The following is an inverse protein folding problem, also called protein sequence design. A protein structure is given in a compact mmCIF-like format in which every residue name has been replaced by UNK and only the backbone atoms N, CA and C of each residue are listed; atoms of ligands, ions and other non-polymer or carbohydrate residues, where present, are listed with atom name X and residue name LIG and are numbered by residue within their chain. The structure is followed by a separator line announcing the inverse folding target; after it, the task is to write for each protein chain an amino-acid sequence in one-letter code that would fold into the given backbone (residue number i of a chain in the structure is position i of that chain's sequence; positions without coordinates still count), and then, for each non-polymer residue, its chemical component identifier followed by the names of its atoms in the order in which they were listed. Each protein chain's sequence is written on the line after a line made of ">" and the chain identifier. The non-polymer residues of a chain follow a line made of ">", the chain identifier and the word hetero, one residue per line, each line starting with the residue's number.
data_IF_177932894848
#
_entry.id   IF_177932894848
#
_cell.length_a   1.000
_cell.length_b   1.000
_cell.length_c   1.000
_cell.angle_alpha   90.00
_cell.angle_beta   90.00
_cell.angle_gamma   90.00
#
_symmetry.space_group_name_H-M   'P 1'
#
loop_
_entity.id
_entity.type
_entity.pdbx_description
1 polymer ?
#
# COMPACT_ATOMS: atom_id res chain seq x y z
N UNK A 1 45.37 15.06 41.87
CA UNK A 1 44.77 14.04 40.78
C UNK A 1 43.37 13.91 40.83
N UNK A 2 43.14 13.47 42.12
CA UNK A 2 41.97 12.75 42.36
C UNK A 2 40.23 13.92 41.52
N UNK A 3 40.48 15.09 42.01
CA UNK A 3 39.38 16.24 41.89
C UNK A 3 38.98 15.97 40.73
N UNK A 4 40.05 16.24 39.80
CA UNK A 4 39.79 16.20 38.25
C UNK A 4 39.12 15.13 37.40
N UNK A 5 39.02 13.67 38.14
CA UNK A 5 38.79 12.68 37.48
C UNK A 5 36.63 12.73 37.87
N UNK A 6 36.91 13.19 39.48
CA UNK A 6 35.70 13.49 39.47
C UNK A 6 35.00 13.92 38.59
N UNK A 7 35.27 15.41 38.23
CA UNK A 7 34.85 16.30 37.38
C UNK A 7 34.33 15.71 35.79
N UNK A 8 35.11 14.77 35.61
CA UNK A 8 35.12 14.04 34.21
C UNK A 8 33.67 13.31 34.57
N UNK A 9 33.41 12.41 35.41
CA UNK A 9 32.51 11.91 35.54
C UNK A 9 31.56 11.81 35.48
N UNK A 10 31.29 13.65 36.78
CA UNK A 10 30.21 14.16 36.43
C UNK A 10 29.44 14.88 35.33
N UNK A 11 30.56 15.32 34.29
CA UNK A 11 30.26 15.65 32.93
C UNK A 11 30.17 14.64 31.93
N UNK A 12 30.03 13.23 31.83
CA UNK A 12 29.65 12.41 31.44
C UNK A 12 28.54 11.61 31.49
N UNK A 13 27.77 12.16 32.63
CA UNK A 13 26.83 11.91 33.62
C UNK A 13 25.45 12.76 32.82
N UNK A 14 25.94 14.35 32.25
CA UNK A 14 24.96 15.27 31.36
C UNK A 14 24.78 15.00 30.23
N UNK A 15 25.31 14.03 29.36
CA UNK A 15 25.35 13.63 27.89
C UNK A 15 24.29 13.18 27.82
N UNK A 16 23.18 12.24 28.48
CA UNK A 16 22.19 11.62 28.09
C UNK A 16 21.17 12.65 28.63
N UNK A 17 20.75 13.84 28.35
CA UNK A 17 19.58 13.92 28.37
C UNK A 17 18.78 13.99 27.08
N UNK A 18 18.25 12.51 26.80
CA UNK A 18 17.14 12.10 25.53
C UNK A 18 15.92 13.33 25.40
N UNK A 19 17.15 13.70 24.32
CA UNK A 19 16.31 14.49 23.74
C UNK A 19 14.99 14.50 23.08
N UNK A 20 13.88 14.58 24.24
CA UNK A 20 12.27 14.74 23.85
C UNK A 20 11.91 15.97 22.99
N UNK A 21 12.86 16.67 22.67
CA UNK A 21 12.62 17.21 21.55
C UNK A 21 12.31 16.87 20.65
N UNK A 22 11.13 15.74 20.33
CA UNK A 22 10.27 15.61 19.14
C UNK A 22 10.41 16.75 17.93
N UNK A 23 11.51 16.93 17.15
CA UNK A 23 11.32 17.94 16.32
C UNK A 23 10.27 18.30 15.51
N UNK A 24 9.90 19.78 16.60
CA UNK A 24 8.55 20.34 16.22
C UNK A 24 7.95 20.49 14.87
N UNK A 25 8.96 19.94 13.63
CA UNK A 25 8.67 19.90 12.17
C UNK A 25 9.38 18.81 11.40
N UNK A 26 8.47 17.23 12.10
CA UNK A 26 8.23 15.91 11.68
C UNK A 26 6.77 16.25 11.12
N UNK A 27 7.01 17.16 9.93
CA UNK A 27 5.71 17.18 9.18
C UNK A 27 5.50 15.80 8.73
N UNK A 28 4.85 15.11 9.62
CA UNK A 28 3.64 14.12 8.39
C UNK A 28 2.66 14.89 7.47
N UNK A 29 3.20 15.27 6.84
CA UNK A 29 2.82 16.43 5.37
C UNK A 29 3.08 16.31 4.47
N UNK A 30 3.96 14.71 4.04
CA UNK A 30 4.09 14.34 2.19
C UNK A 30 2.63 14.03 2.36
N UNK A 31 1.80 14.38 1.12
CA UNK A 31 0.80 14.04 0.58
C UNK A 31 0.76 12.73 0.08
N UNK A 32 -0.16 11.51 0.05
CA UNK A 32 0.13 10.22 -0.24
C UNK A 32 0.59 9.75 -1.76
N UNK A 33 0.48 10.63 -2.49
CA UNK A 33 1.31 11.08 -3.99
C UNK A 33 2.32 10.81 -3.62
N UNK A 34 3.31 11.83 -2.83
CA UNK A 34 4.50 11.88 -2.40
C UNK A 34 5.12 10.67 -1.87
N UNK A 35 4.52 10.52 -0.89
CA UNK A 35 5.01 8.75 -0.17
C UNK A 35 4.57 7.83 -1.17
N UNK A 36 3.88 7.81 -1.97
CA UNK A 36 4.02 6.40 -2.76
C UNK A 36 4.11 6.32 -3.73
N UNK A 37 4.16 7.20 -4.67
CA UNK A 37 4.98 7.73 -6.17
C UNK A 37 6.26 8.22 -6.21
N UNK A 38 6.82 9.17 -4.83
CA UNK A 38 7.48 8.90 -5.34
C UNK A 38 8.97 8.32 -4.56
N UNK A 39 8.52 7.16 -4.04
CA UNK A 39 8.96 5.88 -3.84
C UNK A 39 9.56 5.17 -4.71
N UNK A 40 10.93 4.87 -5.39
CA UNK A 40 11.07 4.37 -6.14
C UNK A 40 11.08 2.50 -6.26
N UNK A 41 11.17 2.14 -4.50
CA UNK A 41 10.65 0.66 -4.37
C UNK A 41 9.59 0.45 -4.75
N UNK A 42 8.64 1.54 -4.53
CA UNK A 42 6.79 1.19 -4.83
C UNK A 42 6.43 0.71 -6.32
N UNK A 43 7.27 1.43 -7.10
CA UNK A 43 6.55 1.23 -8.45
C UNK A 43 6.76 -0.52 -9.01
N UNK A 44 7.63 -1.46 -8.35
CA UNK A 44 7.54 -2.90 -9.01
C UNK A 44 6.38 -3.66 -8.43
N UNK A 45 5.91 -3.02 -6.81
CA UNK A 45 4.66 -3.62 -6.48
C UNK A 45 3.68 -3.12 -6.72
N UNK A 46 3.34 -1.96 -7.39
CA UNK A 46 2.18 -1.15 -8.19
C UNK A 46 1.85 -1.92 -9.34
N UNK A 47 2.98 -2.41 -9.94
CA UNK A 47 3.42 -3.52 -11.40
C UNK A 47 2.50 -5.02 -11.00
N UNK A 48 3.04 -5.16 -9.44
CA UNK A 48 1.97 -6.65 -9.30
C UNK A 48 0.81 -6.19 -8.85
N UNK A 49 0.81 -5.33 -8.50
CA UNK A 49 -0.95 -5.30 -7.49
C UNK A 49 -1.69 -5.02 -9.12
N UNK A 50 -1.34 -4.03 -10.33
CA UNK A 50 -1.75 -3.36 -11.23
C UNK A 50 -2.31 -4.88 -12.35
N UNK A 51 -1.05 -5.47 -12.25
CA UNK A 51 -1.06 -6.61 -13.36
C UNK A 51 -2.28 -8.00 -12.99
N UNK A 52 -2.36 -8.12 -11.07
CA UNK A 52 -3.28 -8.73 -10.28
C UNK A 52 -4.71 -8.59 -11.13
N UNK A 53 -5.59 -7.19 -10.94
CA UNK A 53 -6.03 -6.14 -10.69
C UNK A 53 -6.88 -6.46 -12.34
N UNK A 54 -5.74 -6.12 -13.13
CA UNK A 54 -6.19 -6.33 -14.82
C UNK A 54 -6.32 -8.03 -15.01
N UNK A 55 -5.77 -9.07 -14.70
CA UNK A 55 -5.76 -10.32 -14.79
C UNK A 55 -7.20 -10.86 -14.39
N UNK A 56 -7.37 -10.69 -13.32
CA UNK A 56 -8.85 -10.83 -12.26
C UNK A 56 -10.07 -10.11 -13.10
N UNK A 57 -10.32 -8.78 -13.51
CA UNK A 57 -10.99 -8.43 -14.09
C UNK A 57 -10.86 -8.71 -15.52
N UNK A 58 -9.82 -9.16 -15.90
CA UNK A 58 -10.30 -9.52 -17.27
C UNK A 58 -10.61 -11.32 -16.79
N UNK A 59 -10.62 -11.83 -16.56
CA UNK A 59 -11.30 -13.21 -16.14
C UNK A 59 -12.65 -12.67 -16.32
N UNK A 60 -13.16 -11.83 -15.33
CA UNK A 60 -14.23 -11.96 -14.72
C UNK A 60 -14.69 -11.01 -15.61
N UNK A 61 -14.63 -10.56 -16.74
CA UNK A 61 -15.48 -9.91 -18.03
C UNK A 61 -15.62 -11.41 -18.82
N UNK A 62 -14.48 -11.36 -19.25
CA UNK A 62 -14.57 -12.85 -20.18
C UNK A 62 -15.55 -13.83 -19.48
N UNK A 63 -16.10 -14.15 -18.58
CA UNK A 63 -16.88 -15.12 -17.94
C UNK A 63 -18.27 -14.30 -18.44
N UNK A 64 -18.36 -13.02 -17.99
CA UNK A 64 -19.46 -12.38 -18.04
C UNK A 64 -19.58 -12.19 -19.45
N UNK A 65 -19.29 -12.05 -20.04
CA UNK A 65 -19.53 -11.77 -21.92
C UNK A 65 -19.85 -12.55 -22.57
N UNK A 66 -18.95 -13.97 -22.34
CA UNK A 66 -18.81 -15.14 -23.23
C UNK A 66 -19.51 -16.21 -22.64
N UNK A 67 -19.87 -16.41 -21.35
CA UNK A 67 -20.66 -17.32 -20.53
C UNK A 67 -22.18 -17.50 -21.44
N UNK A 68 -22.43 -19.11 -21.96
CA UNK A 68 -23.70 -19.40 -22.20
C UNK A 68 -25.12 -18.63 -20.99
N UNK A 69 -24.72 -19.21 -19.98
CA UNK A 69 -25.84 -19.14 -19.03
C UNK A 69 -25.95 -17.77 -18.43
N UNK A 70 -24.82 -16.63 -18.87
CA UNK A 70 -24.81 -15.46 -18.49
C UNK A 70 -25.83 -14.25 -19.42
N UNK A 71 -27.04 -13.87 -18.95
CA UNK A 71 -28.29 -13.18 -19.69
C UNK A 71 -28.37 -11.61 -19.36
N UNK A 72 -26.74 -10.94 -19.22
CA UNK A 72 -26.78 -9.42 -19.33
C UNK A 72 -27.60 -8.78 -20.93
N UNK A 73 -26.89 -9.23 -22.45
CA UNK A 73 -27.68 -8.72 -22.73
C UNK A 73 -29.14 -8.94 -23.43
N UNK A 74 -29.41 -8.23 -23.90
CA UNK A 74 -31.36 -8.19 -24.11
C UNK A 74 -31.41 -9.60 -25.03
N UNK A 75 -31.01 -9.81 -25.74
CA UNK A 75 -30.80 -10.70 -26.58
C UNK A 75 -30.83 -12.32 -26.02
N UNK A 76 -30.36 -12.56 -24.74
CA UNK A 76 -30.24 -14.05 -24.49
C UNK A 76 -31.39 -14.20 -23.12
N UNK A 77 -31.58 -13.06 -22.57
CA UNK A 77 -32.61 -12.94 -21.64
C UNK A 77 -33.61 -14.28 -21.56
N UNK A 78 -34.38 -14.42 -22.59
CA UNK A 78 -35.60 -15.24 -22.75
C UNK A 78 -35.36 -16.42 -23.77
N UNK A 79 -33.89 -16.86 -23.88
CA UNK A 79 -33.41 -17.87 -24.25
C UNK A 79 -33.99 -19.12 -23.50
N UNK A 80 -34.51 -20.40 -24.16
CA UNK A 80 -34.33 -21.24 -23.53
C UNK A 80 -33.33 -21.76 -23.24
N UNK A 81 -32.98 -22.51 -21.52
CA UNK A 81 -31.63 -22.73 -21.20
C UNK A 81 -31.17 -24.47 -21.12
N UNK A 82 -32.77 -24.95 -21.27
CA UNK A 82 -33.07 -26.62 -21.15
C UNK A 82 -34.36 -26.73 -21.92
N UNK A 83 -33.79 -27.45 -22.85
CA UNK A 83 -34.81 -28.34 -24.14
C UNK A 83 -35.54 -29.56 -23.41
N UNK A 84 -35.87 -29.73 -22.65
CA UNK A 84 -36.27 -31.59 -22.22
C UNK A 84 -36.99 -32.30 -23.45
N UNK A 85 -36.30 -32.74 -24.53
CA UNK A 85 -36.76 -33.40 -25.48
C UNK A 85 -35.53 -34.58 -26.05
#
# INVERSE_FOLDING_TARGET
>A
MIANTVRQFARVQQRRTLSTSVPSGVRYGKSFGATWLGDKGAWPVIGIIGGALVFCGSFISNKIMFHPDVRITPSKRNADIRDWR
#
